data_IF_189742854883
#
_entry.id   IF_189742854883
#
_cell.length_a   1.000
_cell.length_b   1.000
_cell.length_c   1.000
_cell.angle_alpha   90.00
_cell.angle_beta   90.00
_cell.angle_gamma   90.00
#
_symmetry.space_group_name_H-M   'P 1'
#
loop_
_entity.id
_entity.type
_entity.pdbx_description
1 polymer ?
#
# COMPACT_ATOMS: atom_id res chain seq x y z
N UNK A 1 11.70 -4.77 -4.07
CA UNK A 1 10.65 -4.83 -3.14
C UNK A 1 10.90 -3.59 -2.61
N UNK A 2 10.14 -2.57 -2.12
CA UNK A 2 10.12 -1.18 -1.50
C UNK A 2 9.43 -1.77 0.17
N UNK A 3 9.65 -1.13 1.15
CA UNK A 3 8.95 -1.23 2.23
C UNK A 3 9.50 0.08 3.19
N UNK A 4 8.41 1.01 3.61
CA UNK A 4 8.42 2.04 4.44
C UNK A 4 8.63 1.39 5.67
N UNK A 5 9.47 2.39 6.14
CA UNK A 5 10.47 1.89 7.20
C UNK A 5 9.24 2.16 9.02
N UNK A 6 8.54 2.71 8.95
CA UNK A 6 7.53 2.55 10.03
C UNK A 6 6.50 1.66 9.84
N UNK A 7 6.73 0.90 9.04
CA UNK A 7 5.66 -0.36 8.95
C UNK A 7 6.02 -1.46 9.14
N UNK A 8 4.94 -1.99 10.27
CA UNK A 8 5.19 -3.31 10.89
C UNK A 8 3.93 -4.21 10.51
N UNK A 9 4.89 -5.41 9.81
CA UNK A 9 3.72 -6.51 9.63
C UNK A 9 3.84 -7.74 10.20
N UNK A 10 2.92 -8.60 10.25
CA UNK A 10 3.01 -10.08 10.80
C UNK A 10 2.72 -10.97 9.47
N UNK A 11 2.23 -10.66 8.66
CA UNK A 11 2.65 -11.22 7.03
C UNK A 11 3.97 -11.59 6.64
N UNK A 12 4.14 -13.01 6.31
CA UNK A 12 5.35 -13.06 5.80
C UNK A 12 5.16 -12.45 3.84
N UNK A 13 5.61 -12.03 3.56
CA UNK A 13 5.35 -11.78 1.84
C UNK A 13 6.86 -12.89 0.95
N UNK A 14 7.51 -13.58 1.56
CA UNK A 14 7.99 -14.47 0.77
C UNK A 14 7.84 -15.08 -0.48
N UNK A 15 6.03 -15.60 -0.34
CA UNK A 15 5.37 -16.07 -1.09
C UNK A 15 5.46 -14.92 -2.50
N UNK A 16 5.00 -13.97 -2.08
CA UNK A 16 4.40 -12.62 -2.97
C UNK A 16 6.01 -12.35 -3.63
N UNK A 17 6.71 -12.16 -2.91
CA UNK A 17 8.35 -11.55 -3.56
C UNK A 17 8.28 -13.02 -4.61
N UNK A 18 8.63 -14.18 -4.37
CA UNK A 18 8.81 -15.62 -5.23
C UNK A 18 8.40 -14.94 -6.40
N UNK A 19 7.21 -14.86 -6.46
CA UNK A 19 5.73 -15.04 -7.27
C UNK A 19 6.00 -13.94 -8.29
N UNK A 20 6.76 -12.98 -7.74
CA UNK A 20 6.36 -11.34 -8.43
C UNK A 20 7.41 -11.77 -10.13
N UNK A 21 7.00 -11.06 -11.27
CA UNK A 21 7.11 -11.12 -12.13
C UNK A 21 7.91 -9.63 -13.02
N UNK A 22 6.75 -9.52 -12.71
CA UNK A 22 6.91 -7.65 -13.91
C UNK A 22 5.65 -6.76 -12.93
N UNK A 23 5.87 -5.85 -13.31
CA UNK A 23 4.69 -4.84 -13.33
C UNK A 23 4.98 -4.23 -12.01
N UNK A 24 3.20 -4.15 -11.24
CA UNK A 24 3.32 -3.61 -9.89
C UNK A 24 2.78 -4.78 -9.07
N UNK A 25 2.93 -4.90 -7.55
CA UNK A 25 2.06 -5.23 -7.10
C UNK A 25 2.14 -4.82 -5.40
N UNK A 26 0.75 -4.39 -5.10
CA UNK A 26 0.44 -3.65 -4.01
C UNK A 26 -0.30 -4.40 -3.23
N UNK A 27 -0.24 -4.10 -1.66
CA UNK A 27 -1.03 -4.64 -0.73
C UNK A 27 -1.82 -3.94 0.34
N UNK A 28 -3.14 -4.03 -0.11
CA UNK A 28 -3.93 -3.34 0.93
C UNK A 28 -4.81 -3.98 2.07
N UNK A 29 -5.09 -3.33 3.52
CA UNK A 29 -5.65 -4.34 4.47
C UNK A 29 -7.45 -3.24 4.98
N UNK A 30 -8.17 -3.84 5.23
CA UNK A 30 -9.12 -3.60 5.93
C UNK A 30 -8.73 -2.90 6.90
N UNK A 31 -8.89 -1.67 7.46
CA UNK A 31 -9.07 -0.71 8.39
C UNK A 31 -9.64 0.81 8.36
N UNK A 32 -9.49 1.15 9.63
CA UNK A 32 -9.81 2.71 10.06
C UNK A 32 -9.26 3.28 10.31
N UNK A 33 -9.59 5.19 9.78
CA UNK A 33 -8.73 6.11 9.55
C UNK A 33 -7.83 5.91 8.54
N UNK A 34 -8.71 5.72 7.12
CA UNK A 34 -8.81 5.68 5.44
C UNK A 34 -7.96 7.46 5.28
N UNK A 35 -8.37 8.71 5.69
CA UNK A 35 -8.00 9.80 5.23
C UNK A 35 -6.67 9.62 5.33
N UNK A 36 -5.92 8.95 6.04
CA UNK A 36 -4.35 8.49 6.00
C UNK A 36 -3.69 7.90 4.76
N UNK A 37 -4.41 7.36 4.40
CA UNK A 37 -3.62 6.34 3.03
C UNK A 37 -4.22 6.56 1.69
N UNK A 38 -3.37 5.67 0.88
CA UNK A 38 -4.25 5.60 -0.43
C UNK A 38 -5.04 4.54 0.12
N UNK A 39 -6.31 5.10 -1.11
CA UNK A 39 -7.81 4.00 -0.79
C UNK A 39 -8.09 3.31 -2.31
N UNK A 40 -8.31 2.00 -2.31
CA UNK A 40 -8.18 1.45 -3.44
C UNK A 40 -9.67 1.62 -4.20
N UNK A 41 -9.99 2.19 -5.40
CA UNK A 41 -11.59 2.20 -5.81
C UNK A 41 -11.57 0.92 -6.41
N UNK A 42 -12.68 0.42 -6.25
CA UNK A 42 -12.78 -1.23 -6.99
C UNK A 42 -14.21 -0.63 -7.76
N UNK A 43 -14.01 -1.99 -9.38
CA UNK A 43 -15.30 -1.71 -9.87
C UNK A 43 -16.16 -1.95 -9.28
N UNK A 44 -17.73 -2.39 -10.48
CA UNK A 44 -18.94 -2.74 -10.12
C UNK A 44 -18.92 -4.22 -9.18
N UNK A 45 -17.59 -5.01 -9.79
CA UNK A 45 -17.92 -6.18 -9.29
C UNK A 45 -17.13 -6.53 -8.18
N UNK A 46 -16.51 -5.82 -7.41
CA UNK A 46 -15.33 -5.64 -6.27
C UNK A 46 -14.26 -6.52 -6.35
N UNK A 47 -13.87 -6.90 -7.31
CA UNK A 47 -12.32 -7.60 -7.83
C UNK A 47 -11.62 -7.45 -8.39
N UNK A 48 -11.91 -6.41 -9.05
CA UNK A 48 -10.78 -5.32 -9.82
C UNK A 48 -10.50 -3.65 -9.00
N UNK A 49 -9.11 -3.32 -8.59
CA UNK A 49 -8.70 -2.06 -8.44
C UNK A 49 -8.90 -1.01 -10.23
N UNK A 50 -9.80 0.08 -9.90
CA UNK A 50 -9.68 0.77 -11.20
C UNK A 50 -9.07 2.35 -10.80
N UNK A 51 -8.64 2.80 -9.47
CA UNK A 51 -7.47 3.59 -9.24
C UNK A 51 -7.46 3.86 -7.57
N UNK A 52 -6.42 3.70 -7.08
CA UNK A 52 -6.02 4.57 -5.79
C UNK A 52 -6.10 6.06 -5.43
N UNK A 53 -7.21 6.17 -4.81
CA UNK A 53 -7.16 8.00 -4.02
C UNK A 53 -6.24 7.87 -3.02
N UNK A 54 -5.40 9.35 -2.97
CA UNK A 54 -4.20 9.16 -2.16
C UNK A 54 -5.13 10.20 -0.71
N UNK A 55 -5.48 9.63 0.28
CA UNK A 55 -5.89 10.47 1.78
C UNK A 55 -7.38 10.93 1.59
N UNK A 56 -8.04 9.96 0.69
CA UNK A 56 -9.99 10.60 0.64
C UNK A 56 -10.64 11.53 1.79
N UNK A 57 -10.88 12.50 1.47
CA UNK A 57 -11.82 12.66 2.69
C UNK A 57 -13.00 11.69 2.95
N UNK A 58 -13.52 11.08 1.77
CA UNK A 58 -14.57 10.36 1.63
C UNK A 58 -14.19 9.03 0.95
N UNK A 59 -13.55 8.19 1.62
CA UNK A 59 -13.04 6.56 1.44
C UNK A 59 -14.40 5.97 0.57
N UNK A 60 -13.94 5.30 -0.75
CA UNK A 60 -14.93 4.60 -1.50
C UNK A 60 -14.66 3.24 -1.32
N UNK A 61 -13.95 2.67 -0.46
CA UNK A 61 -13.56 1.23 0.11
C UNK A 61 -13.02 0.99 1.73
N UNK A 62 -13.56 -0.06 2.06
CA UNK A 62 -12.55 -0.01 3.72
C UNK A 62 -11.28 -0.42 4.06
N UNK A 63 -10.35 -0.30 2.42
CA UNK A 63 -9.44 -0.82 2.41
C UNK A 63 -8.08 0.08 2.54
N UNK A 64 -7.16 0.13 3.15
CA UNK A 64 -5.96 1.11 2.94
C UNK A 64 -4.69 0.63 2.23
N UNK A 65 -3.50 1.15 1.49
CA UNK A 65 -2.81 0.88 1.18
C UNK A 65 -1.82 0.59 1.85
N UNK A 66 -1.19 -0.58 2.40
CA UNK A 66 0.48 -0.30 3.18
C UNK A 66 1.45 -0.16 2.64
N UNK A 67 2.48 0.21 3.31
CA UNK A 67 3.82 0.74 2.96
C UNK A 67 4.98 -0.53 2.38
N UNK A 68 4.01 -1.62 1.74
CA UNK A 68 4.70 -2.66 1.08
C UNK A 68 4.48 -2.86 -0.04
N UNK A 69 5.39 -2.54 -1.19
CA UNK A 69 5.35 -2.65 -2.71
C UNK A 69 6.34 -3.64 -3.40
N UNK A 70 6.19 -4.54 -4.40
CA UNK A 70 6.74 -4.87 -5.39
C UNK A 70 6.79 -4.15 -6.84
N UNK A 71 8.07 -3.92 -7.21
CA UNK A 71 7.84 -3.19 -8.81
C UNK A 71 9.10 -3.76 -9.22
N UNK A 72 8.64 -3.55 -11.15
CA UNK A 72 9.99 -3.78 -11.75
C UNK A 72 10.34 -2.81 -12.16
N UNK A 73 11.55 -2.86 -12.93
CA UNK A 73 12.92 -1.77 -13.49
C UNK A 73 11.88 -0.48 -13.67
N UNK A 74 11.25 -0.73 -14.45
CA UNK A 74 9.96 0.32 -15.32
C UNK A 74 9.43 1.79 -13.69
N UNK A 75 10.21 1.11 -12.15
CA UNK A 75 9.25 2.29 -11.84
C UNK A 75 10.39 3.37 -11.27
N UNK A 76 12.01 3.45 -12.05
CA UNK A 76 12.62 4.29 -11.99
C UNK A 76 12.15 5.57 -12.84
N UNK A 77 11.95 4.96 -14.10
CA UNK A 77 11.64 5.64 -15.20
C UNK A 77 9.75 6.63 -14.78
N UNK A 78 9.28 5.97 -14.22
CA UNK A 78 7.84 6.83 -13.67
C UNK A 78 8.16 7.69 -12.49
N UNK A 79 9.12 7.53 -11.77
CA UNK A 79 9.22 8.36 -10.53
C UNK A 79 10.14 9.55 -10.60
N UNK A 80 10.97 9.34 -12.22
CA UNK A 80 11.64 10.69 -12.65
C UNK A 80 10.91 11.96 -13.55
N UNK A 81 9.30 11.02 -13.75
CA UNK A 81 8.06 11.52 -14.63
C UNK A 81 6.64 12.33 -13.43
N UNK A 82 7.03 11.89 -11.96
CA UNK A 82 6.40 12.42 -11.41
C UNK A 82 6.51 13.86 -11.15
N UNK A 83 5.18 14.46 -10.93
CA UNK A 83 5.02 15.84 -10.12
C UNK A 83 4.51 16.10 -9.04
N UNK A 84 4.86 16.82 -8.20
CA UNK A 84 4.28 16.83 -6.94
C UNK A 84 2.82 17.10 -7.00
N UNK A 85 2.24 16.70 -6.00
CA UNK A 85 0.53 16.74 -5.97
C UNK A 85 0.22 18.19 -5.76
N UNK A 86 -0.87 18.19 -5.45
CA UNK A 86 -1.65 19.51 -4.83
C UNK A 86 -0.99 19.60 -3.22
N UNK A 87 -0.83 18.93 -2.74
CA UNK A 87 0.21 18.85 -1.62
C UNK A 87 1.94 18.88 -1.43
N UNK A 88 2.44 19.60 -3.02
CA UNK A 88 3.91 19.60 -2.80
C UNK A 88 4.43 18.11 -2.40
N UNK A 89 3.59 16.97 -2.55
CA UNK A 89 4.75 15.72 -2.47
C UNK A 89 4.73 15.01 -3.23
N UNK A 90 5.64 13.91 -3.84
CA UNK A 90 5.24 12.99 -5.00
C UNK A 90 5.11 11.90 -4.02
N UNK A 91 3.56 11.53 -4.71
CA UNK A 91 2.46 10.59 -4.40
C UNK A 91 3.10 9.50 -4.85
N UNK A 92 3.71 8.20 -3.97
CA UNK A 92 3.79 6.81 -4.50
C UNK A 92 2.39 6.13 -4.88
N UNK A 93 0.79 6.59 -4.83
CA UNK A 93 -0.06 6.67 -5.42
C UNK A 93 -0.29 6.58 -6.55
N UNK A 94 0.63 7.92 -6.95
CA UNK A 94 0.50 8.58 -8.92
C UNK A 94 1.10 6.85 -9.39
N UNK A 95 2.61 6.62 -9.20
CA UNK A 95 2.81 5.37 -9.36
C UNK A 95 2.38 4.19 -9.43
N UNK A 96 1.73 3.75 -8.49
CA UNK A 96 0.63 2.60 -8.65
C UNK A 96 -0.32 3.25 -9.71
N UNK A 97 -1.17 4.12 -9.47
CA UNK A 97 -2.07 4.98 -11.17
C UNK A 97 -1.71 4.78 -12.22
N UNK A 98 0.00 4.87 -12.42
CA UNK A 98 0.15 4.87 -13.62
C UNK A 98 0.58 3.11 -13.73
N UNK A 99 1.30 2.19 -12.97
CA UNK A 99 0.92 0.86 -13.53
C UNK A 99 -0.68 0.54 -13.44
N UNK A 100 -1.75 1.03 -12.67
CA UNK A 100 -3.06 0.52 -13.31
C UNK A 100 -3.34 0.93 -14.65
N UNK A 101 -3.16 2.00 -14.94
CA UNK A 101 -3.32 2.79 -16.57
C UNK A 101 -2.88 1.64 -17.74
N UNK A 102 -1.56 1.11 -17.26
CA UNK A 102 -0.94 0.14 -18.14
C UNK A 102 -0.97 -0.95 -17.86
N UNK A 103 -2.43 -1.44 -17.10
CA UNK A 103 -2.93 -3.04 -16.72
C UNK A 103 -1.56 -3.80 -16.65
N UNK A 104 -0.69 -3.18 -15.43
CA UNK A 104 0.74 -3.80 -15.22
C UNK A 104 0.29 -3.63 -13.40
N UNK A 105 -0.91 -3.18 -12.67
CA UNK A 105 -0.64 -3.65 -11.25
C UNK A 105 -1.91 -4.47 -10.64
N UNK A 106 -1.13 -5.25 -9.43
CA UNK A 106 -1.43 -6.70 -8.94
C UNK A 106 -1.96 -5.75 -7.62
N UNK A 107 -2.65 -6.91 -7.11
CA UNK A 107 -2.57 -6.61 -5.41
C UNK A 107 -2.91 -7.83 -4.18
N UNK A 108 -2.48 -7.90 -2.97
CA UNK A 108 -2.73 -8.53 -1.93
C UNK A 108 -3.70 -8.23 -1.39
N UNK A 109 -4.42 -8.98 -0.35
CA UNK A 109 -5.44 -8.33 0.72
C UNK A 109 -4.41 -9.00 2.17
N UNK A 110 -3.78 -8.00 3.13
CA UNK A 110 -3.56 -8.29 4.05
C UNK A 110 -4.50 -8.83 5.34
N UNK A 111 -4.34 -10.51 5.45
CA UNK A 111 -4.65 -10.52 7.15
C UNK A 111 -3.47 -10.58 7.88
N UNK A 112 -3.82 -10.58 9.29
CA UNK A 112 -3.07 -10.50 10.61
C UNK A 112 -3.21 -9.36 10.74
N UNK A 113 -2.33 -8.58 12.07
CA UNK A 113 -1.60 -7.63 11.53
C UNK A 113 -0.51 -6.80 10.82
N UNK A 114 -1.45 -5.69 10.92
CA UNK A 114 -0.36 -4.25 10.12
C UNK A 114 -0.45 -3.05 11.05
N UNK A 115 0.41 -2.22 10.75
CA UNK A 115 0.08 -0.71 11.56
C UNK A 115 1.60 0.02 10.54
N UNK A 116 0.99 1.44 10.80
CA UNK A 116 2.43 2.11 10.49
C UNK A 116 2.78 2.94 11.47
N UNK A 117 3.81 2.82 12.35
CA UNK A 117 4.52 3.17 13.41
C UNK A 117 4.58 4.86 13.48
N UNK A 118 3.91 5.64 12.49
CA UNK A 118 3.61 6.71 12.43
C UNK A 118 3.74 7.82 12.98
N UNK A 119 2.42 7.07 14.57
CA UNK A 119 2.05 7.75 15.81
C UNK A 119 2.61 7.00 17.06
N UNK A 120 2.46 7.99 18.43
CA UNK A 120 2.98 7.70 19.07
C UNK A 120 1.69 6.27 19.69
N UNK A 121 0.46 6.19 19.11
CA UNK A 121 -0.28 5.31 19.41
C UNK A 121 -0.11 3.74 18.37
N UNK A 122 -0.06 4.27 17.42
CA UNK A 122 0.22 3.16 16.74
C UNK A 122 1.68 2.29 16.81
N UNK A 123 2.71 3.07 17.08
CA UNK A 123 4.06 2.48 17.70
C UNK A 123 3.61 1.63 19.15
N UNK A 124 2.82 2.39 20.18
CA UNK A 124 3.30 1.09 21.30
C UNK A 124 1.82 0.19 20.73
N UNK A 125 1.26 0.12 19.75
CA UNK A 125 0.28 -0.80 19.73
C UNK A 125 0.96 -1.80 18.54
N UNK A 126 1.77 -1.37 17.81
CA UNK A 126 3.08 -2.37 16.89
C UNK A 126 4.09 -3.33 18.14
N UNK A 127 4.79 -2.10 18.97
CA UNK A 127 5.44 -2.99 19.82
C UNK A 127 4.85 -3.71 20.97
N UNK A 128 3.77 -3.65 21.67
CA UNK A 128 2.98 -4.90 22.09
C UNK A 128 2.14 -5.86 21.18
N UNK A 129 2.21 -6.25 19.84
CA UNK A 129 2.25 -7.06 18.55
C UNK A 129 3.74 -7.41 18.83
N UNK A 130 4.51 -6.96 18.80
CA UNK A 130 5.86 -7.75 18.45
C UNK A 130 6.60 -8.67 19.70
N UNK A 131 6.15 -8.03 20.81
CA UNK A 131 6.07 -8.70 22.72
C UNK A 131 5.58 -10.16 22.29
N UNK A 132 4.69 -9.77 21.80
CA UNK A 132 3.34 -11.52 21.75
C UNK A 132 4.27 -12.47 20.77
N UNK A 133 4.46 -11.90 20.00
CA UNK A 133 5.17 -13.32 19.08
C UNK A 133 6.91 -13.71 19.00
N UNK A 134 7.40 -12.66 20.08
CA UNK A 134 8.77 -13.40 20.66
C UNK A 134 8.73 -14.39 21.92
N UNK A 135 7.68 -14.49 22.03
CA UNK A 135 7.26 -15.45 22.97
C UNK A 135 6.64 -17.12 22.47
#
# INVERSE_FOLDING_TARGET
AVILGDNIFEKHFKKDVAAFKKGARVFFKKMDGLHRFGVPVFDQSGKRVIRIEEKPQQPKSAYGQTGFYLYDGKVFDDIKKLKPSARGELEITDINNRYLKRGGLSYGIIDGFWSDAGTFESLFKATAMRAKWAQ
#
